data_IF_458841467735
#
_entry.id   IF_458841467735
#
_cell.length_a   1.000
_cell.length_b   1.000
_cell.length_c   1.000
_cell.angle_alpha   90.00
_cell.angle_beta   90.00
_cell.angle_gamma   90.00
#
_symmetry.space_group_name_H-M   'P 1'
#
loop_
_entity.id
_entity.type
_entity.pdbx_description
1 polymer ?
#
# COMPACT_ATOMS: atom_id res chain seq x y z
N UNK A 1 16.48 15.69 -27.62
CA UNK A 1 17.04 16.81 -28.60
C UNK A 1 17.61 17.81 -27.64
N UNK A 2 19.03 18.19 -27.17
CA UNK A 2 19.24 18.39 -26.51
C UNK A 2 19.86 19.83 -27.26
N UNK A 3 19.06 20.85 -26.72
CA UNK A 3 19.00 22.20 -27.26
C UNK A 3 20.47 22.43 -26.66
N UNK A 4 21.68 23.65 -27.82
CA UNK A 4 22.56 24.05 -26.84
C UNK A 4 21.88 24.81 -26.12
N UNK A 5 21.98 24.61 -24.45
CA UNK A 5 21.72 25.81 -23.95
C UNK A 5 22.32 27.40 -23.34
N UNK A 6 21.97 28.21 -24.31
CA UNK A 6 22.46 29.28 -24.31
C UNK A 6 23.25 29.54 -22.86
N UNK A 7 24.65 30.46 -23.17
CA UNK A 7 24.80 30.76 -21.84
C UNK A 7 24.24 31.35 -20.76
N UNK A 8 23.25 32.05 -21.11
CA UNK A 8 22.30 33.14 -20.23
C UNK A 8 21.31 32.12 -19.73
N UNK A 9 20.92 30.62 -20.49
CA UNK A 9 19.83 30.00 -19.32
C UNK A 9 20.73 29.17 -18.42
N UNK A 10 21.90 28.98 -18.56
CA UNK A 10 23.06 28.11 -17.54
C UNK A 10 22.83 29.32 -16.44
N UNK A 11 23.24 30.75 -16.45
CA UNK A 11 23.62 31.76 -15.81
C UNK A 11 22.31 31.85 -15.05
N UNK A 12 20.97 31.73 -15.91
CA UNK A 12 19.92 31.71 -14.76
C UNK A 12 19.80 30.90 -13.98
N UNK A 13 19.70 29.43 -14.22
CA UNK A 13 19.95 28.47 -13.45
C UNK A 13 20.21 28.20 -12.06
N UNK A 14 21.76 29.20 -12.43
CA UNK A 14 22.62 29.20 -11.58
C UNK A 14 22.22 30.54 -10.27
N UNK A 15 21.75 31.38 -11.11
CA UNK A 15 21.27 32.84 -10.26
C UNK A 15 20.09 31.96 -8.87
N UNK A 16 18.92 31.33 -9.78
CA UNK A 16 17.73 30.73 -9.48
C UNK A 16 17.99 29.32 -8.23
N UNK A 17 19.46 29.01 -8.55
CA UNK A 17 20.00 28.38 -7.63
C UNK A 17 18.93 26.52 -8.22
N UNK A 18 18.18 26.65 -9.47
CA UNK A 18 18.22 25.10 -9.65
C UNK A 18 19.09 24.03 -10.46
N UNK A 19 19.96 24.80 -10.68
CA UNK A 19 21.70 23.97 -10.87
C UNK A 19 22.13 23.04 -10.04
N UNK A 20 22.34 21.58 -10.64
CA UNK A 20 22.85 20.60 -9.83
C UNK A 20 24.81 21.12 -9.25
N UNK A 21 24.81 20.42 -8.33
CA UNK A 21 26.22 21.07 -7.57
C UNK A 21 27.86 20.51 -8.39
N UNK A 22 27.51 20.01 -9.05
CA UNK A 22 28.68 19.83 -10.27
C UNK A 22 28.66 20.94 -11.31
N UNK A 23 27.28 20.93 -11.87
CA UNK A 23 27.25 22.53 -12.76
C UNK A 23 27.62 23.78 -12.49
N UNK A 24 27.46 24.13 -10.77
CA UNK A 24 27.62 25.24 -10.19
C UNK A 24 29.29 25.46 -10.01
N UNK A 25 29.93 24.34 -9.77
CA UNK A 25 31.86 24.53 -9.79
C UNK A 25 31.83 25.23 -11.13
N UNK A 26 31.13 24.08 -12.46
CA UNK A 26 31.67 24.44 -13.39
C UNK A 26 31.30 25.71 -14.04
N UNK A 27 30.76 26.62 -13.73
CA UNK A 27 30.11 27.71 -14.18
C UNK A 27 30.87 28.61 -13.33
N UNK A 28 31.02 28.68 -11.85
CA UNK A 28 31.81 29.46 -10.97
C UNK A 28 33.08 29.62 -11.98
N UNK A 29 33.77 28.20 -12.46
CA UNK A 29 35.46 28.33 -12.66
C UNK A 29 35.14 29.06 -14.27
N UNK A 30 33.80 29.24 -15.19
CA UNK A 30 34.05 29.65 -16.54
C UNK A 30 33.40 31.27 -16.26
N UNK A 31 32.86 31.81 -15.27
CA UNK A 31 32.83 33.56 -14.66
C UNK A 31 33.94 33.69 -14.38
N UNK A 32 34.88 33.30 -13.80
CA UNK A 32 36.39 33.64 -13.62
C UNK A 32 36.85 33.34 -14.35
N UNK A 33 37.20 32.90 -15.57
CA UNK A 33 37.99 32.38 -16.44
C UNK A 33 37.78 33.28 -18.25
N UNK A 34 36.21 33.29 -17.99
CA UNK A 34 35.98 33.80 -19.68
C UNK A 34 35.49 35.25 -19.35
N UNK A 35 35.59 36.15 -19.80
CA UNK A 35 35.45 37.79 -19.91
C UNK A 35 33.77 37.65 -20.28
N UNK A 36 33.06 36.88 -21.45
CA UNK A 36 32.23 36.95 -22.05
C UNK A 36 31.17 36.40 -20.94
N UNK A 37 31.39 35.18 -19.98
CA UNK A 37 30.29 34.85 -19.18
C UNK A 37 30.56 35.46 -17.61
N UNK A 38 31.35 36.59 -17.18
CA UNK A 38 31.18 37.65 -16.59
C UNK A 38 30.44 38.61 -16.80
N UNK A 39 30.89 38.77 -18.22
CA UNK A 39 29.43 40.16 -18.39
C UNK A 39 28.29 39.76 -18.81
N UNK A 40 27.97 38.71 -19.09
CA UNK A 40 26.38 38.29 -19.05
C UNK A 40 26.04 38.06 -17.36
N UNK A 41 26.94 37.09 -16.80
CA UNK A 41 26.65 37.13 -15.12
C UNK A 41 26.22 38.36 -14.94
N UNK A 42 27.00 39.45 -14.80
CA UNK A 42 26.75 40.66 -14.36
C UNK A 42 25.51 41.44 -15.07
N UNK A 43 25.14 41.54 -16.17
CA UNK A 43 24.09 42.17 -17.09
C UNK A 43 22.74 41.22 -15.96
N UNK A 44 22.82 39.94 -15.81
CA UNK A 44 21.65 38.99 -15.23
C UNK A 44 20.97 39.62 -14.08
N UNK A 45 22.51 39.48 -13.29
CA UNK A 45 22.49 39.99 -11.72
C UNK A 45 21.83 41.34 -11.57
N UNK A 46 22.11 42.29 -12.22
CA UNK A 46 21.88 43.32 -12.31
C UNK A 46 20.22 43.71 -12.68
N UNK A 47 19.76 42.74 -14.01
CA UNK A 47 18.22 42.32 -13.94
C UNK A 47 17.51 41.66 -12.72
N UNK A 48 18.34 41.03 -11.95
CA UNK A 48 17.74 40.30 -11.35
C UNK A 48 17.28 41.06 -9.47
N UNK A 49 18.27 42.12 -9.77
CA UNK A 49 18.26 42.86 -8.22
C UNK A 49 17.27 43.94 -8.35
N UNK A 50 17.18 44.41 -9.82
CA UNK A 50 16.38 45.61 -10.39
C UNK A 50 14.79 44.62 -10.42
N UNK A 51 14.45 43.71 -10.46
CA UNK A 51 13.44 42.66 -10.08
C UNK A 51 13.29 42.41 -8.56
N UNK A 52 13.88 42.25 -8.02
CA UNK A 52 13.93 41.94 -6.63
C UNK A 52 13.89 43.25 -5.75
N UNK A 53 14.62 44.62 -6.17
CA UNK A 53 14.46 45.59 -5.73
C UNK A 53 12.68 46.34 -6.09
N UNK A 54 12.36 46.49 -7.10
CA UNK A 54 11.38 46.42 -7.35
C UNK A 54 9.97 46.20 -7.12
N UNK A 55 10.37 44.56 -7.11
CA UNK A 55 9.30 43.56 -5.97
C UNK A 55 9.56 44.08 -4.43
N UNK A 56 8.32 45.91 -4.46
CA UNK A 56 7.53 46.10 -3.59
C UNK A 56 7.52 44.84 -2.99
N UNK A 57 7.34 44.32 -1.78
CA UNK A 57 6.58 43.24 -1.10
C UNK A 57 5.42 43.60 -0.63
N UNK A 58 4.65 43.70 -1.79
CA UNK A 58 2.98 44.48 -1.69
C UNK A 58 2.97 43.09 -0.29
N UNK A 59 2.05 43.58 1.04
CA UNK A 59 2.10 42.07 2.15
C UNK A 59 0.91 41.20 1.25
N UNK A 60 0.48 40.13 1.08
CA UNK A 60 -0.56 39.79 0.76
C UNK A 60 -1.41 39.85 1.62
N UNK A 61 -3.14 39.60 1.11
CA UNK A 61 -3.99 40.44 2.11
C UNK A 61 -4.59 39.54 3.01
N UNK A 62 -4.54 39.96 4.27
CA UNK A 62 -4.97 39.19 5.15
C UNK A 62 -5.99 37.97 5.09
N UNK A 63 -6.94 38.10 4.09
CA UNK A 63 -7.53 36.93 3.62
C UNK A 63 -6.69 35.87 2.75
N UNK A 64 -5.85 36.31 1.74
CA UNK A 64 -5.11 35.62 1.08
C UNK A 64 -4.96 33.56 1.63
N UNK A 65 -4.11 33.86 2.87
CA UNK A 65 -3.79 32.73 3.67
C UNK A 65 -5.12 32.10 3.99
N UNK A 66 -6.02 32.99 4.42
CA UNK A 66 -7.12 32.26 5.19
C UNK A 66 -7.89 31.35 3.77
N UNK A 67 -8.06 32.02 2.56
CA UNK A 67 -8.46 31.67 1.33
C UNK A 67 -7.91 30.44 1.00
N UNK A 68 -6.64 30.34 0.90
CA UNK A 68 -5.75 29.48 0.74
C UNK A 68 -6.24 28.44 1.52
N UNK A 69 -5.81 28.53 3.09
CA UNK A 69 -6.07 27.40 4.07
C UNK A 69 -7.59 26.86 3.44
N UNK A 70 -8.00 27.68 3.56
CA UNK A 70 -9.53 26.81 3.23
C UNK A 70 -10.02 26.02 2.42
N UNK A 71 -9.77 26.33 0.80
CA UNK A 71 -9.28 25.98 -0.35
C UNK A 71 -8.45 24.58 -0.16
N UNK A 72 -7.63 24.33 0.34
CA UNK A 72 -6.58 23.48 0.67
C UNK A 72 -7.26 22.65 1.89
N UNK A 73 -7.77 22.65 2.66
CA UNK A 73 -8.90 21.92 3.55
C UNK A 73 -10.02 21.44 2.80
N UNK A 74 -10.86 22.11 1.56
CA UNK A 74 -11.57 21.25 1.02
C UNK A 74 -11.03 20.44 0.61
N UNK A 75 -9.48 19.94 0.13
CA UNK A 75 -8.97 19.10 -0.47
C UNK A 75 -8.18 18.06 0.12
N UNK A 76 -8.02 18.35 1.07
CA UNK A 76 -7.10 17.76 2.60
C UNK A 76 -8.00 17.73 3.96
N UNK A 77 -8.06 16.49 4.21
CA UNK A 77 -8.60 15.40 5.25
C UNK A 77 -9.59 14.80 5.08
N UNK A 78 -9.49 14.00 4.09
CA UNK A 78 -10.02 12.33 4.39
C UNK A 78 -9.57 11.94 4.91
N UNK A 79 -9.93 11.47 6.35
CA UNK A 79 -8.69 10.30 7.43
C UNK A 79 -8.63 8.86 6.23
N UNK A 80 -7.19 8.95 5.88
CA UNK A 80 -7.00 7.99 4.96
C UNK A 80 -7.07 6.52 5.66
N UNK A 81 -7.79 6.25 6.21
CA UNK A 81 -7.59 5.12 7.14
C UNK A 81 -9.03 4.03 7.01
N UNK A 82 -10.31 4.79 6.49
CA UNK A 82 -11.21 3.79 6.43
C UNK A 82 -11.65 3.41 5.65
N UNK A 83 -10.81 3.36 4.30
CA UNK A 83 -10.39 3.09 3.11
C UNK A 83 -9.73 1.82 2.44
N UNK A 84 -9.42 1.03 3.21
CA UNK A 84 -8.44 -0.13 3.24
C UNK A 84 -8.89 -1.43 3.59
N UNK A 85 -10.54 -1.65 4.04
CA UNK A 85 -10.92 -2.80 3.91
C UNK A 85 -11.98 -2.50 3.36
N UNK A 86 -12.25 -3.01 2.04
CA UNK A 86 -13.23 -3.47 1.34
C UNK A 86 -14.35 -4.23 1.70
N UNK A 87 -15.66 -3.87 2.50
CA UNK A 87 -16.64 -4.59 3.31
C UNK A 87 -16.94 -6.21 2.11
N UNK A 88 -16.78 -5.94 1.27
CA UNK A 88 -16.76 -7.03 -0.11
C UNK A 88 -16.09 -7.92 0.00
N UNK A 89 -15.02 -7.53 0.28
CA UNK A 89 -14.20 -9.12 1.20
C UNK A 89 -14.46 -9.70 2.04
N UNK A 90 -14.87 -8.76 3.25
CA UNK A 90 -15.09 -9.70 4.15
C UNK A 90 -16.09 -10.28 3.99
N UNK A 91 -17.54 -9.75 3.20
CA UNK A 91 -18.39 -10.73 3.11
C UNK A 91 -18.02 -11.37 2.34
N UNK A 92 -17.12 -12.16 1.10
CA UNK A 92 -16.98 -13.04 0.19
C UNK A 92 -16.25 -13.93 1.04
N UNK A 93 -15.72 -13.33 2.13
CA UNK A 93 -14.82 -14.52 2.86
C UNK A 93 -15.94 -15.49 3.99
N UNK A 94 -16.71 -14.26 5.03
CA UNK A 94 -17.71 -15.13 5.41
C UNK A 94 -18.52 -15.95 4.51
N UNK A 95 -19.31 -15.70 3.72
CA UNK A 95 -19.61 -16.26 2.88
C UNK A 95 -18.76 -17.73 2.68
N UNK A 96 -18.11 -17.83 2.27
CA UNK A 96 -17.19 -19.12 1.54
C UNK A 96 -17.01 -19.81 3.54
N UNK A 97 -17.37 -19.49 4.22
CA UNK A 97 -17.00 -19.93 5.55
C UNK A 97 -18.29 -20.96 5.87
N UNK A 98 -19.24 -19.98 5.59
CA UNK A 98 -21.15 -20.73 6.10
C UNK A 98 -20.77 -21.78 5.12
N UNK A 99 -20.86 -21.25 3.73
CA UNK A 99 -20.82 -22.36 2.61
C UNK A 99 -20.57 -23.24 2.84
N UNK A 100 -18.64 -23.50 3.02
CA UNK A 100 -18.09 -25.01 3.53
C UNK A 100 -18.64 -25.64 4.43
N UNK A 101 -18.80 -24.29 6.00
CA UNK A 101 -19.51 -25.22 7.35
C UNK A 101 -21.11 -25.84 6.53
N UNK A 102 -22.30 -25.53 5.91
CA UNK A 102 -22.45 -25.78 5.61
C UNK A 102 -23.06 -27.05 4.53
N UNK A 103 -21.69 -27.07 3.52
CA UNK A 103 -21.35 -27.88 3.34
C UNK A 103 -20.78 -29.58 3.96
N UNK A 104 -20.28 -29.55 4.36
CA UNK A 104 -19.68 -30.22 5.64
C UNK A 104 -20.71 -30.92 6.59
N UNK A 105 -21.66 -30.13 6.72
CA UNK A 105 -23.15 -30.51 7.47
C UNK A 105 -23.77 -31.35 6.51
N UNK A 106 -24.14 -30.52 5.53
CA UNK A 106 -25.14 -31.55 4.38
C UNK A 106 -24.57 -33.14 4.19
N UNK A 107 -23.50 -33.42 4.41
CA UNK A 107 -22.77 -34.15 3.53
C UNK A 107 -22.52 -35.17 5.12
N UNK A 108 -22.29 -34.78 6.01
CA UNK A 108 -22.46 -35.54 7.17
C UNK A 108 -23.67 -36.35 7.52
N UNK A 109 -24.80 -34.99 7.56
CA UNK A 109 -25.89 -35.60 7.29
C UNK A 109 -26.51 -36.70 6.46
N UNK A 110 -26.27 -36.36 5.18
CA UNK A 110 -26.58 -37.36 4.32
C UNK A 110 -25.90 -38.81 4.21
N UNK A 111 -24.37 -38.94 5.46
CA UNK A 111 -23.99 -40.32 5.70
C UNK A 111 -24.38 -40.97 6.81
N UNK A 112 -25.57 -40.08 7.37
CA UNK A 112 -26.36 -40.50 8.76
C UNK A 112 -26.94 -41.95 8.63
N UNK A 113 -27.06 -42.97 8.49
CA UNK A 113 -28.10 -44.15 8.30
C UNK A 113 -29.24 -43.88 9.60
N UNK A 114 -30.44 -43.06 9.49
CA UNK A 114 -31.32 -42.96 10.05
C UNK A 114 -32.41 -44.32 10.77
N UNK A 115 -31.99 -45.25 9.97
CA UNK A 115 -32.83 -46.89 10.43
C UNK A 115 -31.96 -47.63 11.56
N UNK A 116 -30.99 -47.36 12.32
CA UNK A 116 -30.74 -47.68 13.29
C UNK A 116 -31.91 -47.95 14.75
N UNK A 117 -32.86 -48.45 14.72
CA UNK A 117 -33.83 -48.83 15.58
C UNK A 117 -32.68 -49.81 16.69
N UNK A 118 -33.08 -49.19 17.98
CA UNK A 118 -32.75 -50.19 18.88
C UNK A 118 -31.36 -50.90 19.34
N UNK A 119 -30.21 -50.86 19.70
CA UNK A 119 -29.04 -51.63 19.86
C UNK A 119 -27.38 -50.74 20.05
N UNK A 120 -27.22 -51.58 21.09
CA UNK A 120 -26.03 -50.55 21.43
C UNK A 120 -24.99 -51.32 20.51
N UNK A 121 -24.25 -49.90 19.64
CA UNK A 121 -23.27 -50.37 18.11
C UNK A 121 -23.59 -49.36 17.11
N UNK A 122 -22.57 -48.37 17.47
CA UNK A 122 -21.78 -47.24 16.62
C UNK A 122 -22.73 -46.87 15.99
N UNK A 123 -23.29 -45.44 16.37
CA UNK A 123 -23.42 -44.33 15.27
C UNK A 123 -22.86 -44.50 14.57
N UNK A 124 -22.15 -44.76 12.80
CA UNK A 124 -21.31 -44.46 12.55
C UNK A 124 -21.53 -43.39 12.17
N UNK A 125 -21.40 -42.63 12.41
CA UNK A 125 -20.71 -40.90 12.14
C UNK A 125 -19.35 -41.31 11.01
N UNK A 126 -19.36 -40.87 9.81
CA UNK A 126 -18.53 -40.51 8.93
C UNK A 126 -17.06 -40.66 9.50
N UNK A 127 -16.66 -40.13 10.41
CA UNK A 127 -15.83 -40.11 11.39
C UNK A 127 -16.02 -41.15 12.47
N UNK A 128 -15.33 -42.24 12.07
CA UNK A 128 -14.84 -43.49 13.00
C UNK A 128 -14.29 -43.00 14.41
N UNK A 129 -14.27 -42.27 14.84
CA UNK A 129 -13.83 -42.27 16.73
C UNK A 129 -14.30 -43.16 17.44
N UNK A 130 -13.60 -44.47 17.51
CA UNK A 130 -13.85 -45.11 18.26
C UNK A 130 -13.32 -44.29 19.76
N UNK A 131 -14.06 -44.31 21.03
CA UNK A 131 -13.79 -43.58 21.77
C UNK A 131 -12.88 -44.16 22.67
N UNK A 132 -12.22 -45.72 22.07
CA UNK A 132 -11.36 -46.56 22.94
C UNK A 132 -10.05 -45.96 22.17
N UNK A 133 -9.98 -45.53 21.43
CA UNK A 133 -9.09 -45.16 20.33
C UNK A 133 -8.24 -43.91 20.48
N UNK A 134 -8.62 -42.95 21.32
CA UNK A 134 -8.89 -41.37 21.45
C UNK A 134 -6.96 -41.26 20.82
N UNK A 135 -6.15 -42.19 21.31
CA UNK A 135 -4.54 -42.24 21.16
C UNK A 135 -4.14 -42.54 19.73
N UNK A 136 -5.35 -42.67 19.08
CA UNK A 136 -5.05 -43.34 17.17
C UNK A 136 -5.84 -42.52 16.15
N UNK A 137 -6.52 -41.45 16.27
CA UNK A 137 -6.83 -40.90 15.34
C UNK A 137 -5.75 -40.50 13.97
N UNK A 138 -6.91 -41.46 13.07
CA UNK A 138 -5.98 -42.36 11.95
C UNK A 138 -6.74 -41.21 10.71
N UNK A 139 -5.83 -40.11 11.11
CA UNK A 139 -5.62 -38.66 10.11
C UNK A 139 -5.72 -39.56 8.54
N UNK A 140 -4.84 -40.66 8.21
CA UNK A 140 -4.72 -40.91 6.80
C UNK A 140 -5.74 -41.02 6.30
N UNK A 141 -7.06 -41.46 6.63
CA UNK A 141 -8.49 -41.19 5.93
C UNK A 141 -8.90 -39.58 5.65
N UNK A 142 -8.95 -39.04 6.40
CA UNK A 142 -8.69 -37.71 6.26
C UNK A 142 -7.72 -36.97 5.32
N UNK A 143 -6.59 -37.22 4.80
CA UNK A 143 -5.58 -37.12 3.95
C UNK A 143 -5.79 -37.33 2.92
N UNK A 144 -6.40 -38.53 2.88
CA UNK A 144 -6.58 -39.41 1.55
C UNK A 144 -7.68 -38.95 0.52
N UNK A 145 -8.52 -38.28 1.03
CA UNK A 145 -10.07 -37.92 0.16
C UNK A 145 -9.64 -36.91 -0.43
N UNK A 146 -9.53 -37.07 -1.86
CA UNK A 146 -9.68 -36.21 -2.79
C UNK A 146 -10.28 -34.01 -2.37
N UNK A 147 -11.19 -34.93 -1.72
CA UNK A 147 -12.53 -33.26 -1.37
C UNK A 147 -11.94 -33.07 -0.37
N UNK A 148 -11.54 -33.69 0.44
CA UNK A 148 -10.52 -32.80 1.92
C UNK A 148 -9.21 -32.68 1.86
N UNK A 149 -8.55 -32.91 0.87
CA UNK A 149 -7.13 -32.13 0.16
C UNK A 149 -7.45 -31.19 -0.68
N UNK A 150 -8.39 -31.36 -1.44
CA UNK A 150 -8.55 -29.44 -1.88
C UNK A 150 -9.02 -28.95 -0.88
N UNK A 151 -9.83 -29.40 0.22
CA UNK A 151 -10.28 -28.48 1.08
C UNK A 151 -9.23 -27.71 1.88
N UNK A 152 -8.09 -28.67 2.36
CA UNK A 152 -6.73 -28.04 2.86
C UNK A 152 -5.85 -27.08 2.01
N UNK A 153 -5.98 -27.18 0.84
CA UNK A 153 -5.22 -26.37 -0.08
C UNK A 153 -5.85 -25.48 -0.13
N UNK A 154 -7.44 -24.92 -0.11
CA UNK A 154 -7.45 -23.71 -0.03
C UNK A 154 -7.74 -23.00 1.06
N UNK A 155 -8.16 -23.84 2.29
CA UNK A 155 -7.88 -23.01 3.67
C UNK A 155 -5.63 -22.59 4.00
N UNK A 156 -5.46 -23.79 3.57
CA UNK A 156 -4.06 -23.16 3.70
C UNK A 156 -3.34 -22.13 2.46
N UNK A 157 -3.92 -21.92 1.29
CA UNK A 157 -3.84 -20.24 0.38
C UNK A 157 -4.15 -19.47 1.19
N UNK A 158 -5.88 -19.86 1.72
CA UNK A 158 -6.39 -18.73 2.26
C UNK A 158 -6.09 -18.45 3.49
N UNK A 159 -5.60 -18.94 4.20
CA UNK A 159 -4.38 -19.03 5.73
C UNK A 159 -3.20 -18.04 5.56
N UNK A 160 -2.54 -18.37 4.48
CA UNK A 160 -1.29 -17.50 3.97
C UNK A 160 -1.45 -16.74 3.25
N UNK A 161 -2.37 -15.95 2.66
CA UNK A 161 -2.93 -14.90 2.24
C UNK A 161 -3.63 -13.71 3.01
N UNK A 162 -4.10 -14.37 4.54
CA UNK A 162 -4.42 -13.94 5.68
C UNK A 162 -3.08 -13.52 6.45
N UNK A 163 -1.82 -14.68 6.84
CA UNK A 163 -0.46 -14.29 7.57
C UNK A 163 -0.20 -13.21 6.71
N UNK A 164 0.11 -13.21 5.19
CA UNK A 164 0.97 -12.41 4.68
C UNK A 164 0.22 -10.91 4.46
N UNK A 165 -1.38 -10.53 4.54
CA UNK A 165 -1.96 -9.35 4.92
C UNK A 165 -1.87 -8.88 6.01
N UNK A 166 -1.61 -10.13 7.49
CA UNK A 166 -1.46 -9.65 8.02
C UNK A 166 -0.16 -8.91 8.55
N UNK A 167 0.94 -9.82 8.14
CA UNK A 167 2.48 -9.10 8.41
C UNK A 167 2.67 -7.81 7.70
N UNK A 168 2.15 -7.69 6.38
CA UNK A 168 2.03 -6.08 5.21
C UNK A 168 1.12 -5.02 6.60
N UNK A 169 0.41 -5.60 7.20
CA UNK A 169 -0.54 -4.49 8.26
C UNK A 169 0.80 -4.46 9.13
N UNK A 170 1.59 -5.06 10.08
CA UNK A 170 2.69 -4.57 10.96
C UNK A 170 3.53 -4.09 10.63
N UNK A 171 4.10 -4.22 9.35
CA UNK A 171 4.88 -3.41 8.30
C UNK A 171 4.92 -2.19 8.54
N UNK A 172 3.75 -1.71 7.96
CA UNK A 172 3.35 -0.26 7.60
C UNK A 172 3.08 0.50 9.05
N UNK A 173 2.70 -0.26 10.55
CA UNK A 173 2.65 0.15 11.99
C UNK A 173 3.67 0.88 12.19
N UNK A 174 4.90 -0.20 11.62
CA UNK A 174 6.10 0.48 12.16
C UNK A 174 7.19 1.03 11.23
N UNK A 175 6.62 1.10 10.06
CA UNK A 175 7.66 2.29 9.25
C UNK A 175 6.79 3.79 9.83
N UNK A 176 5.26 3.91 10.21
CA UNK A 176 4.89 5.25 10.34
C UNK A 176 5.36 5.69 11.31
N UNK A 177 5.77 5.07 12.43
CA UNK A 177 6.21 5.69 14.02
C UNK A 177 7.61 6.11 13.83
N UNK A 178 8.55 6.28 12.47
CA UNK A 178 9.86 7.70 12.51
C UNK A 178 9.54 8.82 11.91
#
# INVERSE_FOLDING_TARGET
>A
MNTPSSIEERLWDYIDGHSLPEEKSAIEQLIDSNIEWRHKYHELLEVHQLMTNSLELDEPSMRFTQNVMEDIAKYQIAPATQSYINKRIIWGIATFFILTIAGFLIYSFGQINWSSGGGSGSTTLPFNIDPSRINSIDFSKLFNNTYTNVFLMVNAVLGLVLLDMYLGKKKKQLQGKH
#
